data_IF_714057090051
#
_entry.id   IF_714057090051
#
_cell.length_a   1.000
_cell.length_b   1.000
_cell.length_c   1.000
_cell.angle_alpha   90.00
_cell.angle_beta   90.00
_cell.angle_gamma   90.00
#
_symmetry.space_group_name_H-M   'P 1'
#
loop_
_entity.id
_entity.type
_entity.pdbx_description
1 polymer ?
#
# COMPACT_ATOMS: atom_id res chain seq x y z
N UNK A 1 14.66 40.92 -45.00
CA UNK A 1 13.08 40.39 -44.55
C UNK A 1 12.44 39.38 -45.66
N UNK A 2 12.57 38.18 -44.59
CA UNK A 2 12.14 37.02 -45.52
C UNK A 2 10.19 36.78 -45.55
N UNK A 3 9.88 36.31 -46.49
CA UNK A 3 8.43 36.22 -46.44
C UNK A 3 8.29 34.97 -46.37
N UNK A 4 7.38 34.46 -45.40
CA UNK A 4 6.92 33.08 -44.84
C UNK A 4 5.32 32.38 -45.31
N UNK A 5 5.16 31.39 -45.81
CA UNK A 5 3.83 30.90 -46.02
C UNK A 5 3.30 31.07 -44.89
N UNK A 6 2.12 31.11 -44.63
CA UNK A 6 0.70 30.76 -44.14
C UNK A 6 0.58 29.44 -44.26
N UNK A 7 0.49 28.71 -43.31
CA UNK A 7 -0.16 27.23 -43.23
C UNK A 7 -1.38 26.62 -43.74
N UNK A 8 -1.91 27.79 -43.30
CA UNK A 8 -3.39 27.69 -43.32
C UNK A 8 -4.29 27.85 -44.64
N UNK A 9 -3.60 29.54 -45.10
CA UNK A 9 -4.17 30.05 -46.21
C UNK A 9 -2.92 30.25 -47.61
N UNK A 10 -1.99 29.75 -47.28
CA UNK A 10 -0.67 29.29 -48.59
C UNK A 10 -0.32 31.16 -49.08
N UNK A 11 -0.68 32.44 -48.51
CA UNK A 11 -0.36 33.57 -48.93
C UNK A 11 1.19 33.70 -48.04
N UNK A 12 2.10 34.31 -48.76
CA UNK A 12 3.37 35.05 -48.32
C UNK A 12 2.90 36.17 -47.06
N UNK A 13 3.16 36.41 -45.72
CA UNK A 13 3.44 37.06 -45.18
C UNK A 13 5.20 37.26 -44.50
N UNK A 14 4.95 38.34 -43.74
CA UNK A 14 6.85 38.82 -42.75
C UNK A 14 6.56 37.58 -41.85
N UNK A 15 7.92 37.44 -42.01
CA UNK A 15 8.27 36.09 -40.64
C UNK A 15 7.86 37.33 -39.37
N UNK A 16 7.98 38.35 -39.07
CA UNK A 16 7.46 39.12 -37.66
C UNK A 16 5.91 39.66 -37.55
N UNK A 17 5.28 38.96 -38.42
CA UNK A 17 3.81 39.06 -38.21
C UNK A 17 3.04 37.73 -37.39
N UNK A 18 2.49 38.82 -36.03
CA UNK A 18 1.90 38.07 -34.99
C UNK A 18 0.62 36.98 -35.03
N UNK A 19 -0.05 37.49 -36.31
CA UNK A 19 -1.17 36.95 -36.96
C UNK A 19 -1.28 37.13 -38.69
N UNK A 20 -1.39 36.10 -39.18
CA UNK A 20 -1.91 36.44 -40.60
C UNK A 20 -2.68 37.10 -41.09
N UNK A 21 -2.50 38.26 -41.81
CA UNK A 21 -3.97 39.89 -41.66
C UNK A 21 -5.07 39.00 -42.94
N UNK A 22 -4.58 37.81 -43.79
CA UNK A 22 -5.49 37.70 -44.41
C UNK A 22 -6.67 35.94 -43.81
N UNK A 23 -6.31 35.57 -43.40
CA UNK A 23 -6.77 34.62 -42.72
C UNK A 23 -6.91 34.26 -40.90
N UNK A 24 -6.63 35.07 -40.55
CA UNK A 24 -6.67 35.78 -38.97
C UNK A 24 -5.41 34.50 -38.40
N UNK A 25 -5.37 33.94 -38.56
CA UNK A 25 -4.28 32.32 -38.06
C UNK A 25 -3.05 32.80 -37.60
N UNK A 26 -2.89 32.60 -36.17
CA UNK A 26 -1.43 32.86 -35.80
C UNK A 26 -0.62 32.43 -36.28
N UNK A 27 0.64 33.05 -36.32
CA UNK A 27 2.14 32.66 -37.14
C UNK A 27 2.73 31.61 -36.37
N UNK A 28 2.42 31.82 -34.95
CA UNK A 28 2.92 30.80 -33.51
C UNK A 28 2.27 29.83 -33.46
N UNK A 29 1.87 28.98 -34.60
CA UNK A 29 1.13 27.47 -34.22
C UNK A 29 1.97 26.75 -33.65
N UNK A 30 2.44 26.96 -32.25
CA UNK A 30 3.91 25.98 -31.57
C UNK A 30 3.27 24.29 -31.96
N UNK A 31 4.63 24.09 -32.49
CA UNK A 31 4.91 22.76 -33.74
C UNK A 31 4.43 22.05 -32.64
N UNK A 32 3.67 20.27 -33.37
CA UNK A 32 3.20 19.36 -32.40
C UNK A 32 3.97 18.52 -31.45
N UNK A 33 5.28 18.68 -31.44
CA UNK A 33 6.24 18.16 -30.60
C UNK A 33 6.18 18.90 -29.27
N UNK A 34 6.06 20.00 -29.52
CA UNK A 34 5.80 20.29 -27.99
C UNK A 34 5.25 20.18 -26.87
N UNK A 35 3.21 20.00 -27.31
CA UNK A 35 2.31 19.56 -26.76
C UNK A 35 2.68 18.20 -26.27
N UNK A 36 3.64 17.35 -27.01
CA UNK A 36 4.24 16.13 -26.24
C UNK A 36 5.31 15.91 -24.96
N UNK A 37 6.22 16.90 -24.74
CA UNK A 37 6.41 17.44 -23.91
C UNK A 37 6.00 17.75 -22.49
N UNK A 38 4.45 19.01 -22.32
CA UNK A 38 3.56 19.35 -21.71
C UNK A 38 2.85 17.65 -20.78
N UNK A 39 2.58 16.82 -21.93
CA UNK A 39 1.75 15.36 -21.63
C UNK A 39 2.53 14.92 -20.26
N UNK A 40 4.22 14.35 -20.86
CA UNK A 40 4.86 14.05 -19.83
C UNK A 40 4.93 14.62 -18.55
N UNK A 41 5.17 16.25 -18.22
CA UNK A 41 4.88 16.85 -17.32
C UNK A 41 3.78 16.64 -16.17
N UNK A 42 2.38 16.94 -17.19
CA UNK A 42 0.69 16.56 -15.94
C UNK A 42 1.42 14.96 -15.95
N UNK A 43 1.94 13.62 -16.37
CA UNK A 43 1.84 12.51 -16.26
C UNK A 43 2.93 12.27 -15.18
N UNK A 44 3.88 12.74 -15.07
CA UNK A 44 5.13 13.07 -14.00
C UNK A 44 4.57 14.17 -12.75
N UNK A 45 3.25 15.06 -12.84
CA UNK A 45 3.23 15.67 -11.79
C UNK A 45 1.57 14.76 -11.20
N UNK A 46 1.28 14.37 -11.88
CA UNK A 46 0.05 13.36 -11.50
C UNK A 46 0.62 12.05 -11.13
N UNK A 47 1.61 11.45 -11.05
CA UNK A 47 2.37 10.30 -10.07
C UNK A 47 2.71 11.49 -8.93
N UNK A 48 3.60 12.60 -9.34
CA UNK A 48 3.75 13.27 -8.63
C UNK A 48 2.82 13.71 -7.10
N UNK A 49 1.29 13.78 -7.23
CA UNK A 49 0.42 13.66 -6.49
C UNK A 49 -0.20 12.39 -5.79
N UNK A 50 -0.26 11.59 -6.34
CA UNK A 50 -0.42 9.97 -5.62
C UNK A 50 0.59 10.39 -4.82
N UNK A 51 1.79 10.58 -5.26
CA UNK A 51 3.07 10.30 -4.20
C UNK A 51 2.96 10.56 -2.68
N UNK A 52 2.17 11.57 -2.28
CA UNK A 52 2.11 12.77 -1.39
C UNK A 52 0.76 12.90 -0.72
N UNK A 53 -0.02 12.10 -0.88
CA UNK A 53 -0.61 11.02 0.30
C UNK A 53 0.25 10.47 1.02
N UNK A 54 1.56 10.54 0.79
CA UNK A 54 2.72 9.67 1.14
C UNK A 54 3.33 10.41 2.53
N UNK A 55 2.25 9.97 3.66
CA UNK A 55 2.54 10.95 5.41
C UNK A 55 3.90 10.52 5.11
N UNK A 56 4.86 11.25 5.52
CA UNK A 56 6.26 11.37 5.71
C UNK A 56 6.27 11.41 7.17
N UNK A 57 6.28 10.50 8.22
CA UNK A 57 6.28 11.21 9.66
C UNK A 57 5.17 9.39 10.51
N UNK A 58 4.22 8.90 9.79
CA UNK A 58 3.93 8.39 10.92
C UNK A 58 3.53 7.03 10.89
N UNK A 59 4.37 6.23 9.71
CA UNK A 59 4.50 4.66 9.64
C UNK A 59 5.21 4.17 10.77
N UNK A 60 6.13 4.74 11.41
CA UNK A 60 6.85 4.17 12.20
C UNK A 60 6.10 4.07 13.86
N UNK A 61 4.87 4.87 13.99
CA UNK A 61 4.35 4.67 15.06
C UNK A 61 2.41 3.87 15.42
N UNK A 62 2.41 3.85 14.08
CA UNK A 62 1.39 3.10 13.49
C UNK A 62 1.62 1.81 14.05
N UNK A 63 3.05 1.73 13.07
CA UNK A 63 3.74 -0.18 12.68
C UNK A 63 3.59 -0.49 14.58
N UNK A 64 4.39 0.22 15.64
CA UNK A 64 5.02 -0.41 17.03
C UNK A 64 3.43 -0.38 17.64
N UNK A 65 2.21 0.58 17.58
CA UNK A 65 1.51 0.40 18.52
C UNK A 65 0.61 -1.20 17.99
N UNK A 66 -0.24 -1.04 16.74
CA UNK A 66 -0.07 -2.12 16.24
C UNK A 66 0.42 -3.67 16.76
N UNK A 67 1.39 -3.34 16.94
CA UNK A 67 2.58 -4.64 17.29
C UNK A 67 1.96 -4.96 18.95
N UNK A 68 1.93 -4.21 19.70
CA UNK A 68 1.66 -4.20 21.08
C UNK A 68 0.33 -4.44 21.47
N UNK A 69 -0.38 -4.04 20.30
CA UNK A 69 -2.15 -4.56 20.31
C UNK A 69 -2.37 -6.10 20.01
N UNK A 70 -1.20 -6.28 19.06
CA UNK A 70 -1.62 -7.65 18.77
C UNK A 70 -1.38 -8.40 20.34
N UNK A 71 -0.27 -8.12 21.12
CA UNK A 71 0.33 -8.91 21.52
C UNK A 71 -0.54 -9.21 23.15
N UNK A 72 -1.37 -7.82 23.18
CA UNK A 72 -2.39 -7.42 24.91
C UNK A 72 -3.50 -8.83 23.72
N UNK A 73 -3.86 -8.32 22.88
CA UNK A 73 -4.94 -9.05 21.91
C UNK A 73 -4.66 -10.72 21.89
N UNK A 74 -3.50 -11.45 21.87
CA UNK A 74 -3.12 -12.74 21.45
C UNK A 74 -3.58 -13.25 23.01
N UNK A 75 -3.26 -12.82 24.23
CA UNK A 75 -4.02 -13.20 25.66
C UNK A 75 -5.41 -13.61 25.35
N UNK A 76 -6.33 -12.59 25.28
CA UNK A 76 -7.59 -12.88 24.91
C UNK A 76 -7.71 -13.69 23.86
N UNK A 77 -7.52 -13.99 22.77
CA UNK A 77 -7.57 -14.88 22.02
C UNK A 77 -7.52 -16.43 22.05
N UNK A 78 -6.20 -16.93 23.09
CA UNK A 78 -5.23 -17.68 23.79
C UNK A 78 -6.50 -18.31 24.67
N UNK A 79 -6.80 -17.35 25.54
CA UNK A 79 -8.08 -17.62 26.43
C UNK A 79 -9.64 -18.55 25.80
N UNK A 80 -9.67 -17.78 24.65
CA UNK A 80 -10.93 -17.84 23.83
C UNK A 80 -11.00 -19.62 23.14
N UNK A 81 -9.45 -19.98 22.30
CA UNK A 81 -9.24 -20.77 21.65
C UNK A 81 -8.81 -22.05 22.72
N UNK A 82 -8.47 -21.95 24.16
CA UNK A 82 -8.32 -22.83 25.05
C UNK A 82 -9.75 -23.35 25.48
N UNK A 83 -10.62 -22.36 25.58
CA UNK A 83 -11.60 -22.56 25.93
C UNK A 83 -12.75 -23.67 24.93
N UNK A 84 -12.77 -22.79 23.51
CA UNK A 84 -13.21 -23.27 22.52
C UNK A 84 -13.01 -24.54 22.31
N UNK A 85 -11.31 -25.07 22.71
CA UNK A 85 -11.03 -26.54 22.50
C UNK A 85 -11.42 -27.28 23.04
N UNK A 86 -11.55 -26.91 24.30
CA UNK A 86 -11.97 -27.95 25.42
C UNK A 86 -13.23 -28.36 25.46
N UNK A 87 -13.95 -27.03 25.14
CA UNK A 87 -15.71 -27.73 24.78
C UNK A 87 -15.59 -28.86 23.88
N UNK A 88 -15.07 -28.55 22.31
CA UNK A 88 -15.01 -29.37 21.39
C UNK A 88 -14.40 -30.59 21.89
N UNK A 89 -13.76 -30.60 22.72
CA UNK A 89 -12.87 -32.25 23.38
C UNK A 89 -14.13 -33.00 23.89
N UNK A 90 -14.88 -32.32 24.92
CA UNK A 90 -16.04 -32.87 25.73
C UNK A 90 -17.41 -33.21 24.82
N UNK A 91 -17.60 -32.45 23.56
CA UNK A 91 -18.83 -32.99 22.93
C UNK A 91 -18.06 -34.12 21.66
N UNK A 92 -17.20 -35.00 22.05
CA UNK A 92 -16.79 -35.98 21.11
C UNK A 92 -16.73 -35.88 20.29
N UNK A 93 -16.55 -34.33 19.56
CA UNK A 93 -16.30 -34.01 18.05
C UNK A 93 -14.63 -34.27 17.36
N UNK A 94 -14.86 -35.05 16.21
CA UNK A 94 -13.76 -34.97 15.55
C UNK A 94 -12.80 -34.17 14.90
N UNK A 95 -13.70 -32.83 15.30
CA UNK A 95 -13.05 -31.83 14.45
C UNK A 95 -11.44 -31.26 14.79
N UNK A 96 -10.59 -30.85 13.67
CA UNK A 96 -9.41 -29.78 14.04
C UNK A 96 -9.76 -28.80 14.85
N UNK A 97 -11.45 -28.35 14.67
CA UNK A 97 -11.37 -27.18 15.12
C UNK A 97 -10.70 -26.31 16.20
N UNK A 98 -10.29 -26.65 17.09
CA UNK A 98 -10.14 -25.75 17.98
C UNK A 98 -8.02 -25.41 18.13
N UNK A 99 -7.62 -26.20 17.28
CA UNK A 99 -5.86 -25.95 17.31
C UNK A 99 -6.24 -24.88 15.88
N UNK A 100 -6.78 -24.66 15.14
CA UNK A 100 -7.22 -23.15 14.01
C UNK A 100 -6.47 -21.91 15.04
N UNK A 101 -7.49 -22.00 15.87
CA UNK A 101 -7.30 -20.87 16.90
C UNK A 101 -6.27 -20.55 17.94
N UNK A 102 -5.37 -21.78 18.10
CA UNK A 102 -4.21 -22.21 18.69
C UNK A 102 -2.98 -21.38 17.46
N UNK A 103 -3.12 -22.25 16.57
CA UNK A 103 -2.13 -21.81 15.60
C UNK A 103 -2.13 -19.87 15.06
N UNK A 104 -3.38 -19.66 14.85
CA UNK A 104 -3.27 -17.73 15.25
C UNK A 104 -3.23 -17.17 15.92
N UNK A 105 -3.53 -17.61 17.18
CA UNK A 105 -3.05 -17.46 18.62
C UNK A 105 -1.37 -17.12 18.45
N UNK A 106 -0.66 -18.18 17.96
CA UNK A 106 1.03 -18.31 17.69
C UNK A 106 1.41 -17.36 16.86
N UNK A 107 0.74 -17.24 15.38
CA UNK A 107 0.81 -16.25 14.88
C UNK A 107 0.86 -14.78 15.28
N UNK A 108 -0.09 -14.63 15.67
CA UNK A 108 -0.11 -13.23 16.05
C UNK A 108 0.94 -12.54 17.26
N UNK A 109 0.79 -13.66 18.23
CA UNK A 109 2.42 -13.60 18.94
C UNK A 109 3.89 -13.16 18.56
N UNK A 110 4.14 -14.04 17.12
CA UNK A 110 5.31 -13.81 16.66
C UNK A 110 5.19 -12.66 15.80
N UNK A 111 4.21 -12.50 15.41
CA UNK A 111 4.41 -10.90 15.07
C UNK A 111 4.40 -9.86 15.50
N UNK A 112 3.62 -9.84 16.49
CA UNK A 112 3.95 -8.77 17.84
C UNK A 112 5.81 -8.58 18.44
N UNK A 113 6.02 -9.48 18.04
CA UNK A 113 7.46 -9.87 18.78
C UNK A 113 8.20 -9.12 17.32
N UNK A 114 7.84 -9.81 16.50
CA UNK A 114 8.24 -8.73 15.09
C UNK A 114 8.05 -7.82 15.50
N UNK A 115 6.91 -7.58 15.07
CA UNK A 115 6.47 -5.80 15.20
C UNK A 115 8.29 -5.08 16.26
N UNK A 116 8.17 -5.55 16.96
CA UNK A 116 9.24 -4.87 18.08
C UNK A 116 10.59 -4.99 18.17
N UNK A 117 10.75 -6.04 17.28
CA UNK A 117 12.31 -6.43 16.90
C UNK A 117 12.76 -5.24 16.02
N UNK A 118 11.83 -5.16 14.63
CA UNK A 118 12.44 -4.89 13.39
C UNK A 118 12.85 -3.26 14.04
N UNK A 119 12.89 -2.54 15.41
CA UNK A 119 12.85 -1.40 15.76
C UNK A 119 14.80 -0.81 16.06
N UNK A 120 15.07 -2.66 16.55
CA UNK A 120 16.16 -2.66 17.24
C UNK A 120 17.16 -3.11 16.15
N UNK A 121 16.49 -3.73 15.20
CA UNK A 121 17.70 -3.87 13.74
C UNK A 121 18.11 -3.18 12.92
N UNK A 122 19.76 -2.97 12.16
CA UNK A 122 20.33 -2.57 11.35
C UNK A 122 19.81 -2.40 9.99
N UNK A 123 18.64 -3.33 9.62
CA UNK A 123 18.36 -3.84 8.15
C UNK A 123 16.80 -4.32 8.01
N UNK A 124 15.76 -3.06 8.79
CA UNK A 124 14.57 -3.29 9.07
C UNK A 124 13.43 -3.98 7.89
N UNK A 125 14.35 -3.87 6.65
CA UNK A 125 13.73 -4.62 5.37
C UNK A 125 13.23 -6.55 5.95
N UNK A 126 14.29 -6.77 6.05
CA UNK A 126 14.04 -8.83 6.83
C UNK A 126 12.72 -8.94 7.23
N UNK A 127 12.98 -7.98 8.85
CA UNK A 127 11.58 -8.73 9.38
C UNK A 127 10.50 -8.12 9.11
N UNK A 128 10.17 -7.18 8.37
CA UNK A 128 9.10 -6.40 7.89
C UNK A 128 8.65 -7.80 6.83
N UNK A 129 9.34 -7.88 5.88
CA UNK A 129 9.00 -9.01 4.72
C UNK A 129 8.19 -9.94 5.68
N UNK A 130 9.08 -10.79 6.76
CA UNK A 130 8.38 -11.72 7.63
C UNK A 130 7.23 -11.50 8.13
N UNK A 131 6.93 -10.40 8.54
CA UNK A 131 5.62 -10.20 9.63
C UNK A 131 4.43 -9.83 8.51
N UNK A 132 4.36 -9.14 6.95
CA UNK A 132 3.83 -9.45 6.34
C UNK A 132 3.60 -10.97 5.89
N UNK A 133 3.98 -11.48 5.74
CA UNK A 133 4.33 -12.79 5.05
C UNK A 133 2.74 -13.46 6.55
N UNK A 134 3.57 -13.29 7.58
CA UNK A 134 3.14 -14.30 8.81
C UNK A 134 1.37 -13.76 8.92
N UNK A 135 0.90 -12.08 8.80
CA UNK A 135 -0.33 -11.47 8.83
C UNK A 135 -1.39 -12.02 7.72
N UNK A 136 -0.65 -12.49 6.46
CA UNK A 136 -1.49 -12.49 5.23
C UNK A 136 -1.58 -13.88 5.31
N UNK A 137 -0.68 -14.62 5.70
CA UNK A 137 -1.36 -16.47 6.50
C UNK A 137 -2.06 -16.11 7.46
N UNK A 138 -2.45 -15.32 8.04
CA UNK A 138 -3.21 -15.51 9.62
C UNK A 138 -4.77 -14.95 8.77
N UNK A 139 -4.54 -14.14 7.88
CA UNK A 139 -6.01 -13.38 7.27
C UNK A 139 -6.50 -14.20 6.24
N UNK A 140 -5.42 -15.15 5.73
CA UNK A 140 -6.14 -16.51 4.72
C UNK A 140 -6.96 -17.77 5.51
N UNK A 141 -6.37 -18.30 6.79
CA UNK A 141 -7.11 -18.76 7.52
C UNK A 141 -8.22 -18.30 7.99
N UNK A 142 -8.40 -17.12 8.83
CA UNK A 142 -9.38 -16.50 8.80
C UNK A 142 -10.67 -16.60 7.92
N UNK A 143 -10.01 -16.06 6.83
CA UNK A 143 -11.06 -16.31 5.50
C UNK A 143 -11.99 -17.49 5.38
N UNK A 144 -11.05 -18.48 5.24
CA UNK A 144 -11.50 -19.99 5.07
C UNK A 144 -12.04 -20.30 5.73
N UNK A 145 -12.08 -20.11 7.04
CA UNK A 145 -13.33 -20.49 8.13
C UNK A 145 -14.17 -19.19 9.17
N UNK A 146 -14.22 -18.80 7.86
CA UNK A 146 -16.02 -17.83 7.55
C UNK A 146 -17.40 -18.12 8.29
N UNK A 147 -17.63 -19.29 8.05
CA UNK A 147 -18.54 -20.33 8.43
C UNK A 147 -19.16 -20.73 9.58
N UNK A 148 -17.53 -21.05 10.19
CA UNK A 148 -17.69 -21.90 12.07
C UNK A 148 -17.35 -21.34 13.02
N UNK A 149 -15.99 -20.16 13.03
CA UNK A 149 -15.97 -19.09 14.22
C UNK A 149 -16.44 -17.69 13.70
N UNK A 150 -17.29 -17.28 14.55
CA UNK A 150 -17.45 -15.84 14.16
C UNK A 150 -16.03 -14.49 14.70
N UNK A 151 -15.42 -15.51 15.48
CA UNK A 151 -14.31 -14.62 16.76
C UNK A 151 -13.15 -14.80 15.67
N UNK A 152 -13.07 -15.70 14.63
CA UNK A 152 -12.19 -15.85 13.80
C UNK A 152 -11.87 -15.49 12.88
N UNK A 153 -13.11 -15.08 12.17
CA UNK A 153 -13.99 -14.22 11.36
C UNK A 153 -13.09 -12.33 11.12
N UNK A 154 -13.22 -12.15 12.52
CA UNK A 154 -13.21 -10.62 13.62
C UNK A 154 -11.82 -10.27 13.34
N UNK A 155 -10.93 -11.58 14.00
CA UNK A 155 -9.20 -11.45 13.95
C UNK A 155 -8.78 -11.39 12.59
N UNK A 156 -8.81 -12.13 11.50
CA UNK A 156 -8.65 -12.26 10.12
C UNK A 156 -9.08 -10.74 10.02
N UNK A 157 -9.97 -9.85 9.50
CA UNK A 157 -9.89 -8.85 9.08
C UNK A 157 -9.03 -7.47 9.83
N UNK A 158 -9.13 -8.12 11.21
CA UNK A 158 -7.75 -6.73 12.43
C UNK A 158 -6.23 -7.16 11.69
N UNK A 159 -5.73 -8.40 10.65
CA UNK A 159 -4.68 -9.22 10.65
C UNK A 159 -4.82 -8.66 9.65
N UNK A 160 -5.69 -8.56 8.48
CA UNK A 160 -5.43 -7.54 7.11
C UNK A 160 -5.30 -6.06 7.46
N UNK A 161 -5.69 -4.97 8.08
CA UNK A 161 -5.56 -4.05 8.44
C UNK A 161 -4.39 -4.11 9.09
N UNK A 162 -3.37 -4.96 9.84
CA UNK A 162 -2.11 -5.11 10.04
C UNK A 162 -1.06 -5.26 9.04
N UNK A 163 -1.88 -6.10 7.74
CA UNK A 163 -0.94 -6.42 7.21
C UNK A 163 -0.35 -4.94 6.05
N UNK A 164 -1.53 -4.58 5.79
CA UNK A 164 -1.10 -3.53 4.80
C UNK A 164 -0.49 -2.13 5.98
N UNK A 165 -0.40 -1.94 6.90
CA UNK A 165 0.33 -0.92 7.96
C UNK A 165 1.70 -1.14 7.50
N UNK A 166 1.98 -2.69 7.60
CA UNK A 166 3.30 -3.49 7.13
C UNK A 166 3.78 -3.13 6.26
N UNK A 167 3.00 -3.49 5.02
CA UNK A 167 3.34 -2.76 3.36
C UNK A 167 3.34 -1.30 3.01
N UNK A 168 3.06 -0.50 3.79
CA UNK A 168 3.59 0.73 3.90
C UNK A 168 4.39 1.31 4.45
N UNK A 169 4.49 0.31 5.90
CA UNK A 169 6.02 0.83 6.16
C UNK A 169 6.88 -0.03 5.34
N UNK A 170 6.89 -1.26 4.79
CA UNK A 170 7.89 -1.48 3.95
C UNK A 170 8.68 -0.87 2.71
N UNK A 171 7.23 -0.17 2.06
CA UNK A 171 7.63 0.34 1.01
C UNK A 171 8.27 1.97 1.41
N UNK A 172 7.97 2.62 2.33
CA UNK A 172 8.20 3.55 3.12
C UNK A 172 9.83 3.57 3.00
N UNK A 173 10.30 2.34 3.48
CA UNK A 173 11.43 2.07 3.66
C UNK A 173 12.42 1.63 2.42
N UNK A 174 11.60 0.95 1.42
CA UNK A 174 12.17 0.09 0.65
C UNK A 174 12.94 1.96 -0.39
N UNK A 175 11.73 3.16 -0.50
CA UNK A 175 11.93 4.20 -1.09
C UNK A 175 13.50 5.16 -0.46
N UNK A 176 13.28 5.06 0.62
CA UNK A 176 14.09 5.91 1.18
C UNK A 176 15.77 5.32 0.93
N UNK A 177 15.84 3.94 0.62
CA UNK A 177 17.28 3.34 0.20
C UNK A 177 17.47 3.52 -1.21
N UNK A 178 16.51 3.68 -2.17
CA UNK A 178 16.96 4.19 -3.61
C UNK A 178 17.24 5.90 -3.46
N UNK A 179 17.10 6.70 -2.88
CA UNK A 179 17.53 7.95 -2.33
C UNK A 179 19.02 7.58 -1.93
N UNK A 180 19.63 6.79 -1.41
CA UNK A 180 21.06 7.22 -0.47
C UNK A 180 21.92 5.83 -1.67
#
# INVERSE_FOLDING_TARGET
MSLIKCPECGKEISDKATSCPNCGCPVSVPKESDVFLDAKKFNKESKKIKKDSGGKGEAGTARMTFGIILIVLSFIVGFQSCAAGMVNALESGSGNDGMIGFFTWIVMIVCGIVSITTKRTRSPKTPLIIGIILLVYGYLIGFMYNGIFKDLQIWGWLLMVGSLIYIKSYKAIKDNNKQN
#
